data_IF_374169692256
#
_entry.id   IF_374169692256
#
_cell.length_a   1.000
_cell.length_b   1.000
_cell.length_c   1.000
_cell.angle_alpha   90.00
_cell.angle_beta   90.00
_cell.angle_gamma   90.00
#
_symmetry.space_group_name_H-M   'P 1'
#
loop_
_entity.id
_entity.type
_entity.pdbx_description
1 polymer ?
#
# COMPACT_ATOMS: atom_id res chain seq x y z
N UNK A 1 12.06 -11.43 -13.74
CA UNK A 1 10.82 -10.54 -14.24
C UNK A 1 10.53 -8.81 -13.34
N UNK A 2 10.61 -8.16 -14.46
CA UNK A 2 10.40 -6.47 -14.15
C UNK A 2 8.19 -6.72 -13.98
N UNK A 3 8.44 -6.36 -12.77
CA UNK A 3 6.27 -6.43 -12.25
C UNK A 3 5.65 -5.48 -13.64
N UNK A 4 5.11 -6.02 -14.52
CA UNK A 4 4.15 -5.03 -15.10
C UNK A 4 3.02 -4.45 -14.48
N UNK A 5 2.84 -4.74 -12.97
CA UNK A 5 1.73 -4.07 -12.18
C UNK A 5 1.77 -2.65 -11.79
N UNK A 6 0.65 -1.90 -11.59
CA UNK A 6 0.53 -0.66 -10.97
C UNK A 6 0.42 -1.18 -9.44
N UNK A 7 1.13 -0.15 -8.56
CA UNK A 7 1.11 -0.65 -7.49
C UNK A 7 0.51 1.06 -6.58
N UNK A 8 -0.36 0.80 -5.62
CA UNK A 8 -1.50 1.86 -5.25
C UNK A 8 -0.57 1.91 -3.43
N UNK A 9 -0.26 2.56 -3.03
CA UNK A 9 -0.04 3.03 -2.04
C UNK A 9 -0.93 4.10 -0.98
N UNK A 10 -1.73 3.76 -0.35
CA UNK A 10 -2.77 4.36 0.18
C UNK A 10 -1.96 4.73 1.53
N UNK A 11 -1.39 5.48 1.93
CA UNK A 11 -0.75 6.21 2.86
C UNK A 11 0.65 6.67 2.15
N UNK A 12 1.34 8.02 2.47
CA UNK A 12 2.42 7.88 2.53
C UNK A 12 3.62 8.38 3.64
N UNK A 13 3.24 7.35 4.56
CA UNK A 13 4.23 7.80 5.96
C UNK A 13 5.65 7.08 5.78
N UNK A 14 6.33 7.15 7.13
CA UNK A 14 7.53 6.86 6.67
C UNK A 14 8.16 5.12 6.00
N UNK A 15 7.12 4.11 6.38
CA UNK A 15 7.33 3.30 5.90
C UNK A 15 6.77 2.49 4.76
N UNK A 16 5.53 3.73 4.31
CA UNK A 16 5.21 3.45 2.92
C UNK A 16 6.67 4.05 2.06
N UNK A 17 6.66 5.65 2.37
CA UNK A 17 7.90 5.76 1.37
C UNK A 17 9.02 4.97 1.51
N UNK A 18 9.48 4.52 2.84
CA UNK A 18 11.04 3.57 2.42
C UNK A 18 10.74 2.21 1.81
N UNK A 19 9.37 1.66 1.50
CA UNK A 19 9.05 0.79 0.52
C UNK A 19 9.62 0.93 -0.66
N UNK A 20 8.68 2.39 -0.85
CA UNK A 20 8.68 2.88 -2.26
C UNK A 20 9.67 3.44 -2.81
N UNK A 21 10.49 4.12 -1.88
CA UNK A 21 12.13 4.05 -2.31
C UNK A 21 12.64 2.91 -2.35
N UNK A 22 12.31 2.07 -1.74
CA UNK A 22 13.67 0.82 -2.27
C UNK A 22 13.05 0.15 -3.36
N UNK A 23 11.77 -0.05 -3.73
CA UNK A 23 11.29 -1.08 -5.20
C UNK A 23 12.04 0.04 -6.41
N UNK A 24 11.97 1.83 -6.26
CA UNK A 24 12.60 2.16 -7.21
C UNK A 24 13.99 2.39 -7.13
N UNK A 25 14.84 2.42 -5.96
CA UNK A 25 16.21 1.96 -5.79
C UNK A 25 16.51 1.17 -6.40
N UNK A 26 15.87 -0.53 -6.00
CA UNK A 26 16.59 -1.76 -6.45
C UNK A 26 16.27 -2.07 -7.81
N UNK A 27 14.83 -1.13 -8.93
CA UNK A 27 14.81 -0.84 -10.00
C UNK A 27 13.38 -2.34 -10.07
N UNK A 28 13.00 -2.51 -9.14
CA UNK A 28 11.80 -3.39 -8.93
C UNK A 28 10.62 -3.05 -10.16
N UNK A 29 10.21 -1.77 -9.69
CA UNK A 29 9.07 -0.90 -10.63
C UNK A 29 9.77 0.69 -11.13
N UNK A 30 9.22 0.99 -12.18
CA UNK A 30 9.90 2.27 -12.54
C UNK A 30 8.77 3.56 -11.29
N UNK A 31 9.31 4.42 -11.52
CA UNK A 31 8.14 5.62 -10.50
C UNK A 31 6.82 5.93 -10.97
N UNK A 32 6.23 6.03 -12.77
CA UNK A 32 5.38 6.02 -13.22
C UNK A 32 4.34 4.32 -13.03
N UNK A 33 5.11 3.28 -12.17
CA UNK A 33 3.97 2.20 -11.74
C UNK A 33 3.69 2.55 -10.32
N UNK A 34 4.22 3.48 -9.64
CA UNK A 34 3.38 3.88 -8.24
C UNK A 34 2.56 5.19 -8.28
N UNK A 35 1.47 4.96 -7.54
CA UNK A 35 0.19 5.61 -7.06
C UNK A 35 0.54 5.59 -5.45
N UNK A 36 0.46 6.43 -5.59
CA UNK A 36 0.04 7.22 -3.95
C UNK A 36 -0.60 8.13 -3.12
N UNK A 37 -1.39 8.00 -2.40
CA UNK A 37 -2.10 9.08 -1.46
C UNK A 37 -1.60 9.03 -0.34
N UNK A 38 -2.05 10.57 0.33
CA UNK A 38 -1.99 10.60 2.01
C UNK A 38 -3.06 11.59 2.56
N UNK A 39 -3.44 11.03 3.96
CA UNK A 39 -3.89 11.93 4.44
C UNK A 39 -3.73 13.87 3.98
N UNK A 40 -4.57 14.52 3.86
CA UNK A 40 -4.64 15.78 2.97
C UNK A 40 -3.75 16.02 1.82
N UNK A 41 -3.40 14.86 1.31
CA UNK A 41 -2.82 15.09 -0.15
C UNK A 41 -1.13 15.56 -0.16
N UNK A 42 -0.36 16.08 1.10
CA UNK A 42 0.63 16.65 1.13
C UNK A 42 2.36 15.35 1.32
N UNK A 43 1.74 14.64 2.10
CA UNK A 43 2.74 13.76 1.97
C UNK A 43 3.05 13.02 0.52
N UNK A 44 2.07 12.56 -0.27
CA UNK A 44 1.93 12.05 -1.62
C UNK A 44 2.69 13.30 -2.46
N UNK A 45 2.10 14.18 -2.54
CA UNK A 45 2.76 15.23 -3.32
C UNK A 45 4.69 15.60 -3.03
N UNK A 46 4.54 15.47 -2.27
CA UNK A 46 6.44 15.92 -1.68
C UNK A 46 6.67 14.22 -1.78
N UNK A 47 6.25 13.06 -1.29
CA UNK A 47 7.07 12.01 -2.76
C UNK A 47 7.06 11.82 -4.00
N UNK A 48 6.04 12.35 -4.35
CA UNK A 48 6.21 12.92 -6.01
C UNK A 48 7.06 13.51 -6.52
N UNK A 49 7.40 14.76 -5.84
CA UNK A 49 8.11 15.78 -6.25
C UNK A 49 9.45 15.17 -6.20
N UNK A 50 9.43 14.59 -5.15
CA UNK A 50 11.03 13.80 -4.97
C UNK A 50 11.22 12.44 -5.79
N UNK A 51 10.39 11.62 -6.61
CA UNK A 51 10.97 10.30 -7.04
C UNK A 51 10.10 10.68 -8.42
N UNK A 52 9.33 11.26 -9.13
CA UNK A 52 8.70 11.08 -10.40
C UNK A 52 7.26 9.86 -10.20
N UNK A 53 6.76 8.95 -8.92
CA UNK A 53 6.21 8.72 -9.09
C UNK A 53 4.89 9.45 -8.71
N UNK A 54 3.52 8.77 -9.14
CA UNK A 54 2.41 9.68 -9.05
C UNK A 54 1.98 10.28 -7.90
N UNK A 55 1.52 11.33 -7.59
CA UNK A 55 0.40 11.73 -6.51
C UNK A 55 -1.06 12.11 -6.83
N UNK A 56 -1.84 10.97 -6.03
CA UNK A 56 -2.99 11.21 -6.62
C UNK A 56 -4.27 11.83 -5.70
N UNK A 57 -3.45 12.71 -4.87
CA UNK A 57 -3.81 13.63 -3.37
C UNK A 57 -4.45 13.21 -2.30
N UNK A 58 -5.33 13.01 -1.94
CA UNK A 58 -6.25 12.22 -1.33
C UNK A 58 -7.59 11.36 -1.53
N UNK A 59 -7.59 11.21 -2.79
CA UNK A 59 -8.69 10.04 -3.37
C UNK A 59 -8.14 8.69 -3.36
N UNK A 60 -8.49 8.07 -2.10
CA UNK A 60 -8.74 6.73 -2.34
C UNK A 60 -9.52 5.86 -3.62
N UNK A 61 -10.49 6.41 -4.41
CA UNK A 61 -11.46 5.61 -5.15
C UNK A 61 -10.41 6.14 -6.48
N UNK A 62 -9.91 7.19 -6.78
CA UNK A 62 -8.77 7.11 -7.99
C UNK A 62 -7.58 6.25 -7.55
N UNK A 63 -6.89 5.97 -6.43
CA UNK A 63 -6.09 5.39 -5.54
C UNK A 63 -6.38 3.65 -6.43
N UNK A 64 -7.86 3.32 -6.22
CA UNK A 64 -8.24 1.89 -6.33
C UNK A 64 -8.12 1.88 -7.54
N UNK A 65 -8.92 2.77 -8.67
CA UNK A 65 -8.83 2.79 -10.30
C UNK A 65 -7.18 2.66 -10.54
N UNK A 66 -6.71 3.22 -10.29
CA UNK A 66 -5.04 2.94 -10.76
C UNK A 66 -4.53 1.90 -11.10
N UNK A 67 -4.56 0.88 -9.48
CA UNK A 67 -3.60 0.25 -8.82
C UNK A 67 -4.08 -1.36 -9.10
N UNK A 68 -3.49 -2.20 -9.71
CA UNK A 68 -3.63 -3.37 -9.83
C UNK A 68 -2.98 -4.08 -8.19
N UNK A 69 -1.96 -3.59 -7.51
CA UNK A 69 -1.67 -4.15 -6.28
C UNK A 69 -2.14 -2.96 -5.35
N UNK A 70 -3.06 -2.92 -4.29
CA UNK A 70 -2.86 -2.11 -3.15
C UNK A 70 -2.58 -2.41 -2.11
N UNK A 71 -1.32 -1.29 -1.50
CA UNK A 71 -0.83 -1.43 -0.22
C UNK A 71 -1.45 -0.18 0.55
N UNK A 72 -2.31 -1.14 2.04
CA UNK A 72 -2.62 -0.43 2.74
C UNK A 72 -1.54 0.30 3.68
N UNK A 73 -1.30 1.35 3.79
CA UNK A 73 0.00 1.86 4.76
C UNK A 73 -0.86 3.14 5.62
N UNK A 74 -1.89 3.56 5.83
CA UNK A 74 -1.91 4.15 6.91
C UNK A 74 -2.30 4.35 8.80
N UNK A 75 -3.02 4.70 8.97
CA UNK A 75 -2.79 4.23 10.39
C UNK A 75 -3.61 2.99 11.25
N UNK A 76 -3.33 1.92 11.82
CA UNK A 76 -4.45 0.66 11.85
C UNK A 76 -6.30 1.50 12.56
N UNK A 77 -6.18 2.21 13.04
CA UNK A 77 -7.19 2.85 13.33
C UNK A 77 -8.20 3.48 12.82
N UNK A 78 -7.06 3.95 11.59
CA UNK A 78 -8.15 4.35 10.58
C UNK A 78 -9.14 3.42 9.08
N UNK A 79 -8.62 2.06 9.48
CA UNK A 79 -9.21 1.27 9.15
C UNK A 79 -11.07 0.97 8.97
N UNK A 80 -11.28 1.72 10.10
CA UNK A 80 -12.94 1.61 10.77
C UNK A 80 -12.89 2.80 10.20
N UNK A 81 -12.44 4.16 10.10
CA UNK A 81 -13.16 5.44 9.42
C UNK A 81 -13.16 5.52 8.06
N UNK A 82 -12.55 4.07 6.97
CA UNK A 82 -12.26 4.07 5.79
C UNK A 82 -13.19 2.72 5.37
N UNK A 83 -13.80 2.39 6.44
CA UNK A 83 -15.16 1.32 6.23
C UNK A 83 -15.23 0.93 5.00
N UNK A 84 -16.70 2.12 4.82
CA UNK A 84 -17.08 1.71 3.42
C UNK A 84 -16.53 1.83 2.16
N UNK A 85 -15.18 2.83 2.23
CA UNK A 85 -14.51 2.69 0.69
C UNK A 85 -13.52 0.97 0.32
N UNK A 86 -12.88 1.10 1.54
CA UNK A 86 -12.14 -0.26 1.92
C UNK A 86 -13.14 -1.78 1.55
N UNK A 87 -14.35 -1.44 1.76
CA UNK A 87 -15.34 -2.54 2.09
C UNK A 87 -16.01 -2.83 0.06
N UNK A 88 -15.17 -1.49 -0.81
CA UNK A 88 -15.48 -1.88 -2.50
C UNK A 88 -14.69 -2.00 -3.15
N UNK A 89 -13.17 -2.27 -2.37
CA UNK A 89 -12.25 -2.84 -2.91
C UNK A 89 -12.13 -4.49 -3.38
N UNK A 90 -12.39 -4.43 -5.08
CA UNK A 90 -12.63 -6.11 -5.43
C UNK A 90 -12.00 -6.40 -6.62
N UNK A 91 -11.52 -7.72 -6.38
CA UNK A 91 -10.91 -8.11 -7.50
C UNK A 91 -9.22 -7.85 -7.80
N UNK A 92 -8.65 -7.51 -6.44
CA UNK A 92 -7.73 -7.05 -5.89
C UNK A 92 -6.70 -7.88 -5.11
N UNK A 93 -5.46 -7.70 -5.37
CA UNK A 93 -4.28 -8.16 -4.10
C UNK A 93 -4.19 -7.00 -3.65
N UNK A 94 -4.59 -7.12 -2.50
CA UNK A 94 -4.22 -6.49 -1.24
C UNK A 94 -3.16 -6.74 -0.14
N UNK A 95 -1.69 -5.75 -0.10
CA UNK A 95 -1.04 -5.70 0.78
C UNK A 95 -1.46 -5.07 2.31
N UNK A 96 -1.28 -5.45 3.46
CA UNK A 96 -1.09 -4.61 4.32
C UNK A 96 0.03 -4.79 5.13
N UNK A 97 0.01 -3.46 5.78
CA UNK A 97 1.48 -3.26 7.12
C UNK A 97 0.79 -2.44 7.55
N UNK A 98 -0.67 -2.74 8.02
CA UNK A 98 -1.08 -1.94 9.30
C UNK A 98 -0.67 -2.93 10.49
N UNK A 99 0.04 -2.05 10.99
CA UNK A 99 0.59 -2.67 12.60
C UNK A 99 -0.91 -3.50 13.47
N UNK A 100 -0.67 -4.56 14.13
CA UNK A 100 -1.77 -5.14 14.81
C UNK A 100 -3.23 -5.36 13.85
N UNK A 101 -3.49 -5.12 12.66
CA UNK A 101 -4.50 -5.43 12.53
C UNK A 101 -4.44 -7.21 11.78
N UNK A 102 -5.39 -7.80 12.45
CA UNK A 102 -5.54 -8.85 12.13
C UNK A 102 -5.84 -9.21 10.82
N UNK A 103 -5.19 -10.66 10.02
CA UNK A 103 -6.18 -11.08 8.62
C UNK A 103 -7.61 -10.87 8.64
N UNK A 104 -8.11 -11.73 9.64
CA UNK A 104 -9.30 -11.76 9.66
C UNK A 104 -10.28 -10.76 9.98
N UNK A 105 -9.40 -9.27 10.46
CA UNK A 105 -10.13 -8.20 10.77
C UNK A 105 -10.44 -7.64 9.09
N UNK A 106 -8.95 -7.24 8.48
CA UNK A 106 -8.47 -7.09 7.03
C UNK A 106 -9.98 -7.82 6.35
N UNK A 107 -10.19 -9.20 6.28
CA UNK A 107 -11.19 -9.71 5.41
C UNK A 107 -12.47 -9.68 5.55
N UNK A 108 -13.14 -8.99 6.92
CA UNK A 108 -14.27 -8.39 7.16
C UNK A 108 -14.35 -7.33 6.69
N UNK A 109 -12.93 -6.35 6.55
CA UNK A 109 -13.25 -5.12 6.14
C UNK A 109 -13.51 -4.83 4.47
N UNK A 110 -13.04 -6.28 3.55
CA UNK A 110 -12.67 -5.96 2.17
C UNK A 110 -12.70 -7.64 1.69
N UNK A 111 -14.29 -7.71 1.60
CA UNK A 111 -14.96 -9.39 1.83
C UNK A 111 -14.99 -9.36 0.12
N UNK A 112 -14.66 -8.49 -0.59
CA UNK A 112 -14.43 -8.73 -2.34
C UNK A 112 -12.98 -8.92 -2.91
N UNK A 113 -12.07 -8.36 -1.68
CA UNK A 113 -10.69 -8.48 -2.33
C UNK A 113 -10.26 -9.67 -2.98
N UNK A 114 -10.06 -9.98 -3.63
CA UNK A 114 -9.25 -11.54 -4.64
C UNK A 114 -8.15 -12.09 -3.66
N UNK A 115 -7.27 -11.37 -2.65
CA UNK A 115 -6.27 -12.14 -1.98
C UNK A 115 -5.85 -11.01 -1.02
N UNK A 116 -5.59 -11.18 0.37
CA UNK A 116 -4.88 -10.24 1.09
C UNK A 116 -3.83 -10.99 1.43
N UNK A 117 -2.75 -9.90 2.06
CA UNK A 117 -1.28 -10.45 2.50
C UNK A 117 -1.25 -9.63 3.57
N UNK A 118 -1.33 -10.00 4.53
CA UNK A 118 -0.99 -9.07 5.91
C UNK A 118 0.85 -9.38 5.93
N UNK A 119 1.63 -8.14 6.38
CA UNK A 119 3.03 -8.28 6.13
C UNK A 119 3.11 -7.20 7.65
N UNK A 120 4.13 -7.39 7.98
CA UNK A 120 4.82 -7.01 9.02
C UNK A 120 6.68 -6.52 8.90
N UNK A 121 6.34 -4.94 8.19
CA UNK A 121 8.05 -4.55 7.68
C UNK A 121 8.12 -4.11 9.66
N UNK A 122 9.64 -4.08 9.65
CA UNK A 122 10.04 -2.94 10.78
C UNK A 122 10.71 -2.14 10.06
N UNK A 123 11.65 -1.28 11.08
CA UNK A 123 12.28 0.16 10.91
C UNK A 123 13.28 0.04 9.96
N UNK A 124 14.22 -0.85 10.59
CA UNK A 124 15.09 -1.14 9.31
C UNK A 124 15.52 -1.34 7.62
N UNK A 125 14.14 -1.33 7.33
CA UNK A 125 13.70 -1.22 6.24
C UNK A 125 13.87 -0.19 5.85
N UNK A 126 14.26 0.75 6.33
CA UNK A 126 14.76 2.52 5.79
C UNK A 126 15.75 2.84 5.06
N UNK A 127 16.58 1.35 5.73
CA UNK A 127 18.10 1.32 4.67
C UNK A 127 18.43 -0.07 4.32
N UNK A 128 17.03 -0.35 4.02
CA UNK A 128 17.65 -1.49 3.28
C UNK A 128 17.46 -3.09 3.80
N UNK A 129 17.47 -3.15 5.01
CA UNK A 129 18.44 -4.02 6.67
C UNK A 129 17.25 -4.62 6.91
N UNK A 130 15.86 -4.37 6.26
CA UNK A 130 14.31 -4.53 7.04
C UNK A 130 14.32 -5.86 7.41
N UNK A 131 13.47 -6.76 7.97
CA UNK A 131 12.69 -8.22 7.39
C UNK A 131 11.27 -7.48 7.94
N UNK A 132 10.42 -8.41 6.89
CA UNK A 132 9.16 -8.75 6.57
C UNK A 132 8.76 -10.06 6.88
N UNK A 133 7.84 -10.35 7.85
CA UNK A 133 6.91 -11.72 8.02
C UNK A 133 6.00 -11.36 7.14
N UNK A 134 5.40 -12.48 6.58
CA UNK A 134 3.87 -12.08 5.93
C UNK A 134 2.90 -13.53 6.79
N UNK A 135 1.80 -13.12 5.96
CA UNK A 135 0.92 -14.51 5.65
C UNK A 135 -0.46 -13.90 4.87
N UNK A 136 -1.10 -15.01 4.59
CA UNK A 136 -2.22 -14.97 3.56
C UNK A 136 -3.45 -15.94 4.13
N UNK A 137 -4.50 -15.17 3.23
CA UNK A 137 -5.91 -15.55 3.44
C UNK A 137 -6.38 -16.38 3.04
N UNK A 138 -5.19 -17.11 1.82
CA UNK A 138 -5.35 -18.75 0.48
C UNK A 138 -3.89 -18.94 0.99
N UNK A 139 -4.03 -20.38 0.66
CA UNK A 139 -2.46 -21.09 0.31
C UNK A 139 -1.87 -20.69 -0.63
N UNK A 140 -0.79 -20.40 -0.95
CA UNK A 140 -0.07 -20.00 -1.98
C UNK A 140 0.38 -20.66 -3.39
#
# INVERSE_FOLDING_TARGET
MLLSSKIGFWGSGNMASAMMRGLIAKQVVKPEQIYCISEFGRGAGAFSAETGANSLGNSSDDLIAASDILVLAFKPHQLETQAETVARINNRLVLSILAGTSLTKLRKSMPNADSIVRTMPNTPGRIGQGITAFCTNQEL
#
